data_IF_557099650000
#
_entry.id   IF_557099650000
#
_cell.length_a   1.000
_cell.length_b   1.000
_cell.length_c   1.000
_cell.angle_alpha   90.00
_cell.angle_beta   90.00
_cell.angle_gamma   90.00
#
_symmetry.space_group_name_H-M   'P 1'
#
loop_
_entity.id
_entity.type
_entity.pdbx_description
1 polymer ?
#
# COMPACT_ATOMS: atom_id res chain seq x y z
N UNK A 1 13.42 -21.39 5.65
CA UNK A 1 12.79 -20.04 5.42
C UNK A 1 13.41 -18.40 5.07
N UNK A 2 14.17 -18.36 4.39
CA UNK A 2 14.90 -16.79 3.94
C UNK A 2 13.86 -15.68 3.52
N UNK A 3 14.36 -14.84 3.94
CA UNK A 3 13.47 -13.32 3.99
C UNK A 3 14.24 -13.08 2.62
N UNK A 4 13.47 -12.37 1.36
CA UNK A 4 14.12 -11.81 0.35
C UNK A 4 13.66 -10.61 0.46
N UNK A 5 14.63 -10.23 -0.48
CA UNK A 5 14.10 -8.41 -1.23
C UNK A 5 12.65 -7.92 -1.10
N UNK A 6 12.03 -9.11 -2.25
CA UNK A 6 10.91 -9.01 -2.47
C UNK A 6 9.62 -8.87 -1.48
N UNK A 7 10.01 -9.89 -0.67
CA UNK A 7 9.52 -9.77 0.93
C UNK A 7 9.53 -8.58 1.55
N UNK A 8 10.39 -7.59 1.95
CA UNK A 8 10.66 -6.54 2.34
C UNK A 8 9.61 -5.14 1.77
N UNK A 9 10.35 -5.67 0.61
CA UNK A 9 9.28 -4.35 -0.49
C UNK A 9 7.60 -4.59 -0.47
N UNK A 10 7.13 -5.96 -0.54
CA UNK A 10 5.87 -5.95 -0.04
C UNK A 10 5.02 -5.99 1.22
N UNK A 11 6.15 -5.87 2.18
CA UNK A 11 5.82 -5.52 3.70
C UNK A 11 5.88 -4.00 3.82
N UNK A 12 6.92 -3.54 3.20
CA UNK A 12 6.61 -2.04 3.32
C UNK A 12 5.57 -1.53 2.48
N UNK A 13 5.43 -1.84 1.28
CA UNK A 13 4.03 -0.90 0.32
C UNK A 13 2.96 -1.53 0.97
N UNK A 14 2.46 -2.34 1.72
CA UNK A 14 1.49 -2.68 2.34
C UNK A 14 0.99 -2.04 3.69
N UNK A 15 2.36 -1.87 4.27
CA UNK A 15 2.46 -1.20 5.78
C UNK A 15 2.35 0.38 5.40
N UNK A 16 2.65 1.03 4.69
CA UNK A 16 2.13 2.44 4.22
C UNK A 16 1.46 2.51 4.11
N UNK A 17 0.17 1.84 3.07
CA UNK A 17 -0.49 2.00 2.90
C UNK A 17 -1.76 2.12 3.74
N UNK A 18 -1.70 0.90 4.64
CA UNK A 18 -2.37 0.71 5.71
C UNK A 18 -2.58 1.89 6.98
N UNK A 19 -0.89 2.36 7.12
CA UNK A 19 -0.82 3.42 7.74
C UNK A 19 -1.07 4.40 7.23
N UNK A 20 -1.95 4.93 6.54
CA UNK A 20 -2.66 6.04 5.84
C UNK A 20 -1.79 6.77 4.77
N UNK A 21 -0.45 6.38 4.41
CA UNK A 21 0.37 6.93 3.08
C UNK A 21 -1.02 6.75 2.05
N UNK A 22 -0.60 8.10 1.03
CA UNK A 22 -1.37 8.33 -0.82
C UNK A 22 -0.41 7.17 -1.20
N UNK A 23 -0.85 6.33 -2.46
CA UNK A 23 -0.72 5.91 -3.33
C UNK A 23 0.42 6.23 -3.96
N UNK A 24 0.75 7.61 -4.05
CA UNK A 24 1.80 8.10 -4.50
C UNK A 24 2.95 8.29 -3.80
N UNK A 25 2.98 8.61 -2.60
CA UNK A 25 3.43 8.47 -1.32
C UNK A 25 4.50 7.20 -1.63
N UNK A 26 3.50 6.42 -1.35
CA UNK A 26 4.39 5.19 -1.47
C UNK A 26 5.01 4.47 -2.41
N UNK A 27 4.65 4.65 -3.78
CA UNK A 27 5.15 4.52 -5.36
C UNK A 27 6.43 4.92 -5.50
N UNK A 28 6.42 6.54 -4.98
CA UNK A 28 7.68 7.41 -4.67
C UNK A 28 9.16 6.86 -4.27
N UNK A 29 8.47 6.31 -3.03
CA UNK A 29 9.16 5.90 -2.16
C UNK A 29 10.05 4.72 -2.28
N UNK A 30 9.16 3.36 -2.85
CA UNK A 30 9.36 2.53 -3.06
C UNK A 30 10.26 2.17 -4.59
N UNK A 31 10.43 3.30 -5.67
CA UNK A 31 10.91 3.83 -6.64
C UNK A 31 10.37 3.08 -7.48
N UNK A 32 8.70 3.27 -7.92
CA UNK A 32 7.97 2.41 -8.87
C UNK A 32 8.31 3.61 -9.83
N UNK A 33 8.58 3.05 -11.24
CA UNK A 33 8.52 3.74 -12.27
C UNK A 33 7.24 4.39 -12.58
N UNK A 34 5.77 3.63 -11.89
CA UNK A 34 4.56 3.49 -12.71
C UNK A 34 3.39 3.55 -11.20
N UNK A 35 2.60 3.72 -10.83
CA UNK A 35 1.97 4.05 -9.98
C UNK A 35 0.77 2.63 -9.69
N UNK A 36 0.80 1.84 -11.38
CA UNK A 36 0.25 0.87 -11.26
C UNK A 36 1.04 -0.39 -10.71
N UNK A 37 2.13 -0.61 -10.47
CA UNK A 37 3.27 -1.08 -9.51
C UNK A 37 2.81 -1.45 -7.80
N UNK A 38 2.58 0.12 -7.80
CA UNK A 38 2.13 0.18 -6.44
C UNK A 38 0.71 -0.34 -6.01
N UNK A 39 -0.41 0.01 -7.11
CA UNK A 39 -1.62 -0.51 -6.96
C UNK A 39 -2.21 -1.91 -5.97
N UNK A 40 -0.77 -3.20 -6.47
CA UNK A 40 -0.87 -3.76 -6.50
C UNK A 40 -1.18 -4.54 -4.98
N UNK A 41 -0.80 -3.33 -4.00
CA UNK A 41 -0.55 -2.99 -2.86
C UNK A 41 -1.69 -2.90 -2.05
N UNK A 42 -2.72 -1.99 -2.44
CA UNK A 42 -4.09 -1.69 -2.12
C UNK A 42 -4.79 -2.73 -1.86
N UNK A 43 -5.03 -3.15 -1.10
CA UNK A 43 -6.46 -4.47 -0.28
C UNK A 43 -7.70 -3.14 0.36
N UNK A 44 -8.70 -2.72 -0.57
CA UNK A 44 -9.33 -2.19 0.35
C UNK A 44 -10.24 -3.16 1.04
N UNK A 45 -10.25 -3.54 2.13
CA UNK A 45 -11.33 -4.18 2.83
C UNK A 45 -13.06 -3.42 2.90
N UNK A 46 -13.50 -4.43 2.83
CA UNK A 46 -15.14 -3.86 2.83
C UNK A 46 -15.51 -3.30 3.75
N UNK A 47 -14.83 -3.19 5.07
CA UNK A 47 -14.50 -2.58 6.63
C UNK A 47 -14.06 -1.03 6.47
N UNK A 48 -13.13 -0.95 5.56
CA UNK A 48 -12.27 0.34 5.34
C UNK A 48 -13.18 1.06 4.71
N UNK A 49 -13.41 0.49 3.89
CA UNK A 49 -14.14 1.51 2.74
C UNK A 49 -15.66 2.23 3.81
N UNK A 50 -15.89 1.34 4.46
CA UNK A 50 -17.62 1.88 5.00
C UNK A 50 -16.75 3.02 6.12
N UNK A 51 -16.05 2.51 7.05
CA UNK A 51 -15.74 3.84 8.38
C UNK A 51 -15.32 5.00 7.29
N UNK A 52 -14.67 4.95 5.68
CA UNK A 52 -14.50 6.23 5.17
C UNK A 52 -15.72 6.86 5.21
N UNK A 53 -17.03 6.53 4.85
CA UNK A 53 -18.03 7.02 4.65
C UNK A 53 -18.88 7.37 5.80
N UNK A 54 -18.62 6.80 6.81
CA UNK A 54 -18.95 6.90 8.14
C UNK A 54 -18.20 8.58 8.53
N UNK A 55 -17.50 8.78 7.74
CA UNK A 55 -16.47 10.18 8.32
C UNK A 55 -16.96 11.62 7.50
N UNK A 56 -17.52 11.23 6.61
CA UNK A 56 -18.28 12.73 5.40
C UNK A 56 -19.86 12.54 6.34
#
# INVERSE_FOLDING_TARGET
>A
NKITPHQLRHFFCTNALENGFAVHEVANLAGHSSIQTTLIYTNPSREKMKGKLELL
#
